data_IF_877684848110
#
_entry.id   IF_877684848110
#
_cell.length_a   1.000
_cell.length_b   1.000
_cell.length_c   1.000
_cell.angle_alpha   90.00
_cell.angle_beta   90.00
_cell.angle_gamma   90.00
#
_symmetry.space_group_name_H-M   'P 1'
#
loop_
_entity.id
_entity.type
_entity.pdbx_description
1 polymer ?
#
# COMPACT_ATOMS: atom_id res chain seq x y z
N UNK A 1 68.47 13.70 28.90
CA UNK A 1 67.00 14.14 28.07
C UNK A 1 65.92 13.67 28.32
N UNK A 2 64.88 14.86 28.79
CA UNK A 2 64.08 14.32 29.30
C UNK A 2 62.63 14.56 28.19
N UNK A 3 61.80 13.18 28.27
CA UNK A 3 60.77 13.37 27.32
C UNK A 3 59.79 14.11 27.79
N UNK A 4 59.18 15.22 27.29
CA UNK A 4 57.53 15.71 27.58
C UNK A 4 56.57 15.11 26.53
N UNK A 5 55.91 14.48 27.27
CA UNK A 5 54.09 14.01 26.51
C UNK A 5 53.82 15.45 26.85
N UNK A 6 53.03 15.96 25.67
CA UNK A 6 51.70 17.19 25.71
C UNK A 6 50.61 16.52 25.54
N UNK A 7 49.73 16.58 26.58
CA UNK A 7 48.12 15.88 26.66
C UNK A 7 47.26 17.36 25.75
N UNK A 8 46.93 16.59 24.56
CA UNK A 8 46.15 18.16 24.38
C UNK A 8 44.88 16.99 23.70
N UNK A 9 43.95 17.27 24.68
CA UNK A 9 42.05 16.85 23.88
C UNK A 9 41.35 16.05 23.21
N UNK A 10 41.19 14.91 23.74
CA UNK A 10 39.37 14.83 23.30
C UNK A 10 38.83 15.41 21.94
N UNK A 11 38.92 15.07 21.24
CA UNK A 11 37.88 15.65 20.16
C UNK A 11 37.23 14.12 19.44
N UNK A 12 36.05 13.57 20.11
CA UNK A 12 35.06 12.58 19.94
C UNK A 12 34.38 13.32 19.00
N UNK A 13 34.67 13.11 17.58
CA UNK A 13 33.69 13.67 16.27
C UNK A 13 32.91 12.72 16.36
N UNK A 14 31.78 12.18 17.35
CA UNK A 14 30.71 11.37 17.02
C UNK A 14 29.88 12.27 15.48
N UNK A 15 30.38 11.77 14.47
CA UNK A 15 29.18 12.05 13.70
C UNK A 15 28.33 10.76 13.58
N UNK A 16 27.05 11.62 13.78
CA UNK A 16 25.87 10.98 14.43
C UNK A 16 25.46 10.73 13.17
N UNK A 17 25.58 9.71 12.64
CA UNK A 17 24.75 8.87 11.74
C UNK A 17 23.46 8.86 11.92
N UNK A 18 22.60 10.29 11.72
CA UNK A 18 20.99 9.71 11.63
C UNK A 18 20.79 9.27 10.34
N UNK A 19 21.16 7.88 10.43
CA UNK A 19 19.74 7.45 9.49
C UNK A 19 18.76 7.31 9.83
N UNK A 20 17.86 8.41 9.37
CA UNK A 20 17.19 8.22 9.63
C UNK A 20 16.55 6.66 9.31
N UNK A 21 15.95 5.83 10.01
CA UNK A 21 15.75 4.70 9.85
C UNK A 21 13.93 4.73 9.10
N UNK A 22 14.18 5.20 7.74
CA UNK A 22 12.54 5.18 7.30
C UNK A 22 11.85 4.14 7.34
N UNK A 23 10.54 4.33 8.40
CA UNK A 23 9.89 3.48 8.64
C UNK A 23 9.44 2.97 7.46
N UNK A 24 9.56 1.02 7.48
CA UNK A 24 8.80 1.17 6.20
C UNK A 24 7.05 0.98 6.72
N UNK A 25 6.61 1.69 5.84
CA UNK A 25 5.33 1.81 6.09
C UNK A 25 4.46 0.38 6.13
N UNK A 26 3.46 0.07 6.87
CA UNK A 26 2.80 -1.18 6.99
C UNK A 26 1.99 -1.39 5.44
N UNK A 27 1.87 -2.69 5.20
CA UNK A 27 1.13 -2.45 3.46
C UNK A 27 -0.40 -2.22 3.74
N UNK A 28 -1.14 -1.89 2.46
CA UNK A 28 -2.75 -2.22 2.50
C UNK A 28 -3.19 -3.04 3.16
N UNK A 29 -4.87 -2.96 3.06
CA UNK A 29 -4.86 -4.38 3.92
C UNK A 29 -6.11 -5.12 2.79
N UNK A 30 -6.90 -6.34 2.88
CA UNK A 30 -8.11 -6.17 2.14
C UNK A 30 -8.84 -5.19 2.24
N UNK A 31 -8.95 -4.80 3.31
CA UNK A 31 -10.54 -3.99 3.86
C UNK A 31 -9.92 -2.33 2.94
N UNK A 32 -8.59 -2.18 2.62
CA UNK A 32 -8.63 -1.07 1.86
C UNK A 32 -8.98 -1.39 0.58
N UNK A 33 -8.62 -2.65 -0.23
CA UNK A 33 -8.54 -3.01 -1.72
C UNK A 33 -10.34 -2.87 -1.43
N UNK A 34 -11.12 -3.75 -0.79
CA UNK A 34 -12.74 -3.59 -0.58
C UNK A 34 -13.04 -2.20 -0.90
N UNK A 35 -12.77 -1.15 -0.12
CA UNK A 35 -13.23 0.33 -0.02
C UNK A 35 -13.05 0.71 -1.30
N UNK A 36 -11.80 0.45 -2.25
CA UNK A 36 -11.52 1.08 -3.17
C UNK A 36 -12.24 0.30 -4.54
N UNK A 37 -12.52 -0.83 -4.04
CA UNK A 37 -13.45 -1.69 -5.14
C UNK A 37 -14.40 -0.85 -5.16
N UNK A 38 -15.42 -0.50 -4.14
CA UNK A 38 -16.88 0.17 -3.33
C UNK A 38 -16.57 1.30 -4.15
N UNK A 39 -15.68 2.33 -3.88
CA UNK A 39 -15.39 3.42 -4.56
C UNK A 39 -15.30 3.87 -6.11
N UNK A 40 -15.10 2.66 -6.74
CA UNK A 40 -14.66 2.19 -7.79
C UNK A 40 -16.01 2.15 -8.81
N UNK A 41 -16.95 1.17 -7.92
CA UNK A 41 -17.93 0.56 -8.38
C UNK A 41 -19.51 0.91 -7.58
N UNK A 42 -19.34 2.57 -7.01
CA UNK A 42 -20.94 2.62 -6.53
C UNK A 42 -21.35 3.24 -7.35
N UNK A 43 -21.25 3.66 -8.58
CA UNK A 43 -21.85 4.16 -9.39
C UNK A 43 -21.96 3.94 -11.15
N UNK A 44 -22.96 3.84 -11.70
CA UNK A 44 -24.06 2.84 -11.28
C UNK A 44 -23.29 1.65 -10.31
N UNK A 45 -24.48 0.95 -9.35
CA UNK A 45 -23.82 -0.20 -8.74
C UNK A 45 -24.24 -1.60 -9.82
N UNK A 46 -23.73 -2.06 -10.11
CA UNK A 46 -23.90 -3.05 -11.32
C UNK A 46 -23.61 -4.40 -11.08
N UNK A 47 -22.70 -4.56 -9.87
CA UNK A 47 -22.23 -5.53 -9.40
C UNK A 47 -22.01 -5.74 -7.86
N UNK A 48 -22.40 -6.43 -6.94
CA UNK A 48 -21.95 -6.50 -5.36
C UNK A 48 -20.60 -7.40 -5.45
N UNK A 49 -19.62 -6.77 -4.56
CA UNK A 49 -18.51 -7.42 -3.92
C UNK A 49 -19.35 -8.75 -3.16
N UNK A 50 -18.85 -9.58 -2.70
CA UNK A 50 -18.99 -10.77 -2.64
C UNK A 50 -17.66 -11.40 -1.35
N UNK A 51 -16.60 -11.17 -2.23
CA UNK A 51 -15.46 -11.21 -1.46
C UNK A 51 -14.22 -10.46 -1.97
N UNK A 52 -13.10 -9.94 -1.58
CA UNK A 52 -11.59 -9.91 -1.83
C UNK A 52 -10.80 -10.06 -1.15
N UNK A 53 -9.87 -11.10 -1.71
CA UNK A 53 -8.99 -11.53 -0.60
C UNK A 53 -7.45 -11.80 -1.55
N UNK A 54 -6.26 -11.33 -0.74
CA UNK A 54 -5.27 -10.90 -0.95
C UNK A 54 -4.52 -11.87 -1.36
N UNK A 55 -4.39 -12.37 -2.87
CA UNK A 55 -3.42 -13.41 -3.15
C UNK A 55 -1.52 -12.88 -3.13
N UNK A 56 -1.18 -11.76 -3.30
CA UNK A 56 0.23 -11.72 -2.97
C UNK A 56 0.15 -10.16 -2.97
N UNK A 57 0.81 -9.53 -2.70
CA UNK A 57 1.54 -8.18 -2.26
C UNK A 57 3.61 -7.65 -2.34
N UNK A 58 3.57 -6.45 -3.13
CA UNK A 58 5.08 -6.47 -3.95
C UNK A 58 4.75 -4.75 -3.26
N UNK A 59 6.08 -4.58 -2.35
CA UNK A 59 6.92 -3.25 -2.16
C UNK A 59 7.57 -2.73 -3.23
N UNK A 60 7.54 -1.54 -4.17
CA UNK A 60 8.57 -1.45 -4.97
C UNK A 60 8.90 0.44 -4.89
N UNK A 61 10.03 0.90 -4.89
CA UNK A 61 9.91 2.25 -4.70
C UNK A 61 10.34 2.99 -6.60
N UNK A 62 9.46 3.62 -6.71
CA UNK A 62 9.46 4.51 -7.99
C UNK A 62 9.35 6.39 -7.47
N UNK A 63 10.55 6.72 -8.14
CA UNK A 63 10.97 8.00 -8.10
C UNK A 63 10.88 8.49 -6.76
N UNK A 64 11.65 7.53 -5.58
CA UNK A 64 11.44 7.96 -4.09
C UNK A 64 10.18 7.75 -3.65
N UNK A 65 8.72 7.39 -4.06
CA UNK A 65 7.49 7.23 -3.52
C UNK A 65 8.26 5.34 -3.43
N UNK A 66 7.06 5.01 -1.75
CA UNK A 66 6.58 3.59 -2.06
C UNK A 66 5.66 3.90 -2.98
N UNK A 67 5.45 2.20 -3.32
CA UNK A 67 4.47 1.82 -3.68
C UNK A 67 3.80 0.58 -3.53
N UNK A 68 3.11 0.25 -3.07
CA UNK A 68 2.64 -1.23 -2.51
C UNK A 68 1.69 -1.69 -3.62
N UNK A 69 1.60 -3.05 -4.52
CA UNK A 69 0.73 -3.56 -4.94
C UNK A 69 0.19 -4.33 -4.64
N UNK A 70 -0.85 -4.60 -4.01
CA UNK A 70 -1.62 -5.61 -3.80
C UNK A 70 -2.29 -6.79 -5.15
N UNK A 71 -2.14 -7.85 -5.34
CA UNK A 71 -2.66 -8.43 -5.73
C UNK A 71 -4.26 -9.25 -4.96
N UNK A 72 -4.76 -9.98 -5.70
CA UNK A 72 -5.85 -10.08 -5.23
C UNK A 72 -6.98 -10.73 -5.77
N UNK A 73 -7.51 -12.30 -5.39
CA UNK A 73 -8.93 -12.45 -6.33
C UNK A 73 -9.88 -12.10 -5.57
N UNK A 74 -11.11 -11.55 -6.40
CA UNK A 74 -12.05 -11.12 -6.12
C UNK A 74 -13.87 -11.66 -6.73
N UNK A 75 -14.44 -11.68 -5.99
CA UNK A 75 -15.80 -12.48 -5.96
C UNK A 75 -16.63 -11.33 -6.27
N UNK A 76 -17.65 -11.07 -7.43
CA UNK A 76 -18.39 -10.43 -7.73
C UNK A 76 -19.64 -10.70 -8.11
N UNK A 77 -20.70 -10.37 -7.76
CA UNK A 77 -22.43 -11.30 -8.11
C UNK A 77 -23.21 -9.98 -9.12
N UNK A 78 -23.10 -10.46 -10.48
CA UNK A 78 -24.39 -9.24 -11.11
C UNK A 78 -25.57 -8.86 -10.34
N UNK A 79 -25.82 -7.71 -10.41
CA UNK A 79 -27.18 -7.11 -9.95
C UNK A 79 -28.71 -7.15 -10.66
N UNK A 80 -27.67 -7.02 -12.39
CA UNK A 80 -28.43 -6.40 -13.65
C UNK A 80 -27.59 -7.67 -14.13
N UNK A 81 -28.24 -7.67 -15.46
CA UNK A 81 -27.95 -8.39 -16.88
C UNK A 81 -26.91 -7.60 -17.17
N UNK A 82 -25.67 -8.33 -17.41
CA UNK A 82 -24.71 -7.81 -17.88
C UNK A 82 -23.94 -8.46 -19.08
N UNK A 83 -24.65 -7.73 -20.62
CA UNK A 83 -24.01 -8.49 -21.74
C UNK A 83 -24.95 -10.15 -22.20
N UNK A 84 -24.43 -11.45 -22.06
CA UNK A 84 -24.79 -12.49 -22.04
C UNK A 84 -25.02 -12.91 -20.18
N UNK A 85 -24.63 -12.06 -19.37
CA UNK A 85 -25.13 -12.97 -18.04
C UNK A 85 -26.34 -12.32 -17.06
N UNK A 86 -26.48 -13.25 -17.04
CA UNK A 86 -27.97 -13.03 -16.05
C UNK A 86 -27.98 -12.46 -14.88
N UNK A 87 -28.50 -11.40 -14.10
CA UNK A 87 -28.54 -11.19 -12.55
C UNK A 87 -28.19 -12.37 -11.47
N UNK A 88 -27.31 -12.16 -10.64
CA UNK A 88 -27.31 -13.28 -9.79
C UNK A 88 -25.99 -13.96 -10.43
N UNK A 89 -25.46 -13.92 -11.26
CA UNK A 89 -24.21 -14.45 -11.69
C UNK A 89 -23.04 -14.11 -10.89
N UNK A 90 -22.35 -14.93 -10.66
CA UNK A 90 -21.22 -14.87 -10.09
C UNK A 90 -19.86 -15.27 -10.78
N UNK A 91 -18.79 -14.24 -10.46
CA UNK A 91 -17.44 -13.97 -11.47
C UNK A 91 -16.46 -14.14 -10.31
N UNK A 92 -15.49 -14.83 -10.72
CA UNK A 92 -13.78 -14.68 -9.87
C UNK A 92 -13.19 -14.49 -10.78
N UNK A 93 -12.55 -13.54 -10.48
CA UNK A 93 -10.99 -12.90 -11.25
C UNK A 93 -9.84 -12.31 -10.45
N UNK A 94 -8.72 -12.54 -10.49
CA UNK A 94 -7.75 -11.76 -10.35
C UNK A 94 -7.42 -10.19 -11.10
N UNK A 95 -6.75 -9.64 -9.80
CA UNK A 95 -6.78 -8.36 -10.51
C UNK A 95 -5.67 -7.37 -9.48
N UNK A 96 -5.24 -6.34 -9.14
CA UNK A 96 -3.80 -5.84 -8.11
C UNK A 96 -4.78 -4.32 -8.20
N UNK A 97 -4.47 -3.71 -6.75
CA UNK A 97 -4.20 -2.34 -6.67
C UNK A 97 -3.44 -1.55 -6.34
N UNK A 98 -2.64 -0.84 -7.31
CA UNK A 98 -1.35 -0.03 -6.82
C UNK A 98 -2.01 0.96 -5.78
N UNK A 99 -0.89 1.25 -4.39
CA UNK A 99 -1.54 2.13 -3.31
C UNK A 99 0.33 2.68 -3.51
N UNK A 100 -0.27 4.14 -3.31
CA UNK A 100 1.15 4.71 -3.32
C UNK A 100 1.26 5.72 -2.05
N UNK A 101 2.78 5.42 -1.61
CA UNK A 101 2.54 6.25 0.46
C UNK A 101 2.96 7.85 -0.06
N UNK A 102 2.20 8.09 1.51
CA UNK A 102 2.35 9.44 0.95
C UNK A 102 2.40 9.73 2.86
N UNK A 103 2.50 10.60 3.63
CA UNK A 103 3.08 11.24 5.07
C UNK A 103 1.49 10.45 5.90
N UNK A 104 0.55 10.72 4.85
CA UNK A 104 -0.93 10.74 5.55
C UNK A 104 -0.97 9.24 5.88
N UNK A 105 -0.59 8.00 5.16
CA UNK A 105 -1.18 6.98 4.70
C UNK A 105 -1.29 6.47 3.34
N UNK A 106 -1.59 5.47 2.80
CA UNK A 106 -1.72 4.94 1.52
C UNK A 106 -2.64 5.24 0.31
N UNK A 107 -2.43 6.31 -0.76
CA UNK A 107 -3.29 6.45 -1.92
C UNK A 107 -3.76 5.41 -2.98
N UNK A 108 -5.32 5.22 -2.95
CA UNK A 108 -5.47 3.74 -3.64
C UNK A 108 -5.61 4.12 -5.40
N UNK A 109 -5.68 3.86 -6.19
CA UNK A 109 -6.37 4.29 -7.34
C UNK A 109 -7.46 4.83 -7.59
N UNK A 110 -8.18 4.52 -6.21
CA UNK A 110 -9.54 5.68 -6.29
C UNK A 110 -9.52 6.64 -5.82
N UNK A 111 -7.84 7.12 -5.93
CA UNK A 111 -7.49 8.70 -5.30
C UNK A 111 -7.61 8.93 -3.61
N UNK A 112 -8.35 8.34 -3.09
CA UNK A 112 -8.78 7.90 -1.79
C UNK A 112 -7.57 7.75 -0.80
N UNK A 113 -7.33 8.47 0.49
CA UNK A 113 -6.70 8.28 1.79
C UNK A 113 -6.96 6.64 2.30
N UNK A 114 -6.01 5.89 2.58
CA UNK A 114 -5.98 5.01 3.53
C UNK A 114 -5.19 4.59 4.67
N UNK A 115 -5.78 4.72 5.80
CA UNK A 115 -4.78 5.33 6.88
C UNK A 115 -3.67 3.79 7.44
N UNK A 116 -2.99 3.92 8.38
CA UNK A 116 -1.82 3.02 8.53
C UNK A 116 -2.99 2.19 9.30
N UNK A 117 -2.53 1.02 9.75
CA UNK A 117 -3.44 -0.10 10.59
C UNK A 117 -1.79 -0.44 11.45
#
# INVERSE_FOLDING_TARGET
MKCSFSLMTLGLAVACLITACKRTPPPPTEQDASLVWQNTHAKPRLEDLISLTKTNGQMEEVNGVKVYTLYYEAKEKSLVQLGNRPPGTIKTYQSNYPFHWTEKGWVGPDQKLYPEH
#
